data_IF_248831854643
#
_entry.id   IF_248831854643
#
_cell.length_a   1.000
_cell.length_b   1.000
_cell.length_c   1.000
_cell.angle_alpha   90.00
_cell.angle_beta   90.00
_cell.angle_gamma   90.00
#
_symmetry.space_group_name_H-M   'P 1'
#
loop_
_entity.id
_entity.type
_entity.pdbx_description
1 polymer ?
#
# COMPACT_ATOMS: atom_id res chain seq x y z
N UNK A 1 -3.45 30.75 75.28
CA UNK A 1 -3.59 29.59 74.67
C UNK A 1 -3.98 29.50 73.36
N UNK A 2 -3.00 29.01 72.36
CA UNK A 2 -3.40 28.65 71.14
C UNK A 2 -3.23 27.73 70.25
N UNK A 3 -4.76 27.11 70.00
CA UNK A 3 -4.95 25.58 69.62
C UNK A 3 -4.71 26.08 68.10
N UNK A 4 -4.21 24.95 67.36
CA UNK A 4 -3.90 24.63 66.03
C UNK A 4 -4.70 24.34 65.18
N UNK A 5 -4.45 25.17 63.58
CA UNK A 5 -5.00 24.39 62.38
C UNK A 5 -4.39 24.18 61.28
N UNK A 6 -3.74 23.09 61.00
CA UNK A 6 -3.20 22.93 59.85
C UNK A 6 -4.15 22.69 58.75
N UNK A 7 -3.88 23.62 57.17
CA UNK A 7 -4.53 23.12 56.44
C UNK A 7 -3.63 22.79 55.64
N UNK A 8 -3.89 21.19 55.32
CA UNK A 8 -3.59 20.29 54.00
C UNK A 8 -3.51 21.39 52.38
N UNK A 9 -2.60 22.04 51.48
CA UNK A 9 -2.68 22.25 50.54
C UNK A 9 -2.72 20.76 49.60
N UNK A 10 -3.76 20.24 49.02
CA UNK A 10 -4.11 19.37 47.80
C UNK A 10 -3.68 20.00 46.70
N UNK A 11 -2.81 20.08 46.54
CA UNK A 11 -1.64 19.96 45.10
C UNK A 11 -2.72 19.18 43.87
N UNK A 12 -3.38 19.59 43.51
CA UNK A 12 -3.81 19.26 42.06
C UNK A 12 -3.44 19.05 41.08
N UNK A 13 -2.55 17.24 40.76
CA UNK A 13 -1.58 17.40 39.79
C UNK A 13 -2.63 17.23 38.74
N UNK A 14 -2.51 17.79 37.20
CA UNK A 14 -3.47 17.95 36.44
C UNK A 14 -2.80 16.71 35.77
N UNK A 15 -3.05 15.31 35.63
CA UNK A 15 -2.70 13.91 35.22
C UNK A 15 -3.16 14.70 33.66
N UNK A 16 -2.65 15.54 32.53
CA UNK A 16 -2.69 15.62 30.78
C UNK A 16 -2.45 14.25 30.58
N UNK A 17 -3.62 13.17 30.69
CA UNK A 17 -3.62 11.87 29.25
C UNK A 17 -2.95 12.72 28.15
N UNK A 18 -2.25 12.28 27.86
CA UNK A 18 -1.46 12.60 26.36
C UNK A 18 -2.21 12.22 25.24
N UNK A 19 -2.96 12.88 24.87
CA UNK A 19 -3.51 12.23 23.72
C UNK A 19 -1.83 12.65 22.47
N UNK A 20 -1.45 12.21 22.24
CA UNK A 20 -0.38 12.52 21.05
C UNK A 20 -0.98 13.29 20.10
N UNK A 21 -0.53 14.51 19.47
CA UNK A 21 -1.33 15.21 18.53
C UNK A 21 -1.01 14.60 17.16
N UNK A 22 -2.06 14.22 16.42
CA UNK A 22 -1.56 13.61 14.83
C UNK A 22 -0.71 14.62 14.55
N UNK A 23 0.63 13.75 14.17
CA UNK A 23 2.08 14.51 13.98
C UNK A 23 2.12 14.76 12.46
N UNK A 24 2.43 16.29 12.64
CA UNK A 24 2.95 16.88 11.50
C UNK A 24 3.71 15.92 10.87
N UNK A 25 3.94 15.43 9.36
CA UNK A 25 4.67 14.28 8.87
C UNK A 25 6.16 14.16 9.54
N UNK A 26 6.34 12.94 10.42
CA UNK A 26 8.04 13.03 10.93
C UNK A 26 8.57 12.95 9.78
N UNK A 27 9.95 13.19 9.50
CA UNK A 27 10.74 12.79 8.97
C UNK A 27 11.13 11.10 8.71
N UNK A 28 11.29 10.76 9.83
CA UNK A 28 11.33 9.19 10.08
C UNK A 28 9.91 8.57 9.14
N UNK A 29 8.78 8.67 9.45
CA UNK A 29 7.39 8.76 8.67
C UNK A 29 7.77 8.56 7.12
N UNK A 30 8.27 9.67 6.57
CA UNK A 30 8.87 9.63 4.98
C UNK A 30 9.87 7.76 4.66
N UNK A 31 10.67 8.33 5.93
CA UNK A 31 11.28 6.46 5.12
C UNK A 31 10.73 5.21 4.89
N UNK A 32 9.23 5.07 6.21
CA UNK A 32 8.52 3.92 5.92
C UNK A 32 7.39 3.58 4.59
N UNK A 33 7.59 3.07 4.15
CA UNK A 33 6.64 2.75 2.99
C UNK A 33 4.95 1.95 3.17
N UNK A 34 4.10 2.85 2.26
CA UNK A 34 2.68 1.51 2.67
C UNK A 34 2.54 1.12 1.58
N UNK A 35 2.25 0.10 1.23
CA UNK A 35 1.63 -0.69 0.13
C UNK A 35 -0.01 -1.01 0.14
N UNK A 36 -0.80 -1.44 -1.19
CA UNK A 36 -2.40 -1.73 -0.81
C UNK A 36 -2.34 -3.06 -1.49
N UNK A 37 -3.24 -3.35 -1.01
CA UNK A 37 -4.17 -4.58 -1.71
C UNK A 37 -5.24 -3.88 -2.50
N UNK A 38 -4.54 -4.05 -4.06
CA UNK A 38 -5.51 -3.39 -5.07
C UNK A 38 -6.72 -4.26 -5.76
N UNK A 39 -6.39 -5.96 -5.00
CA UNK A 39 -7.35 -6.54 -6.00
C UNK A 39 -7.13 -7.84 -5.21
N UNK A 40 -8.02 -8.74 -4.76
CA UNK A 40 -8.04 -9.84 -4.21
C UNK A 40 -9.16 -10.40 -4.89
N UNK A 41 -8.80 -12.19 -5.25
CA UNK A 41 -9.81 -12.91 -5.43
C UNK A 41 -9.77 -14.25 -4.99
N UNK A 42 -11.28 -14.36 -4.32
CA UNK A 42 -10.44 -15.88 -3.42
C UNK A 42 -10.59 -15.38 -1.84
N UNK A 43 -9.54 -16.15 -1.26
CA UNK A 43 -9.25 -16.24 0.49
C UNK A 43 -7.62 -15.56 0.99
N UNK A 44 -7.77 -14.68 1.22
CA UNK A 44 -6.38 -14.04 1.16
C UNK A 44 -6.41 -13.85 2.91
N UNK A 45 -5.07 -14.18 3.57
CA UNK A 45 -5.11 -13.47 4.88
C UNK A 45 -3.56 -13.23 5.23
N UNK A 46 -3.22 -11.75 5.91
CA UNK A 46 -2.52 -11.14 6.41
C UNK A 46 -2.35 -11.49 7.84
N UNK A 47 -0.85 -12.27 8.11
CA UNK A 47 -0.39 -12.32 9.26
C UNK A 47 0.37 -11.08 9.96
N UNK A 48 -0.16 -9.54 10.48
CA UNK A 48 0.57 -8.56 10.83
C UNK A 48 1.63 -8.89 11.70
N UNK A 49 2.64 -7.95 10.80
CA UNK A 49 4.37 -8.37 11.57
C UNK A 49 4.37 -7.70 12.72
N UNK A 50 3.55 -6.62 13.22
CA UNK A 50 3.67 -6.33 14.96
C UNK A 50 2.73 -6.69 15.73
N UNK A 51 1.64 -7.39 15.49
CA UNK A 51 1.06 -8.51 16.28
C UNK A 51 1.07 -9.96 16.45
N UNK A 52 1.90 -10.27 14.51
CA UNK A 52 1.38 -11.53 14.84
C UNK A 52 0.02 -12.12 14.46
N UNK A 53 -1.03 -11.50 14.63
CA UNK A 53 -2.46 -11.72 14.15
C UNK A 53 -2.39 -12.04 12.99
N UNK A 54 -3.79 -13.01 12.66
CA UNK A 54 -4.04 -13.04 10.88
C UNK A 54 -5.52 -12.38 11.28
N UNK A 55 -5.36 -11.40 9.92
CA UNK A 55 -6.73 -10.42 9.89
C UNK A 55 -7.14 -11.53 7.99
N UNK A 56 -8.18 -11.43 8.02
CA UNK A 56 -8.88 -10.88 6.53
C UNK A 56 -8.46 -9.84 5.47
N UNK A 57 -7.64 -10.36 4.44
CA UNK A 57 -7.68 -9.45 3.36
C UNK A 57 -8.33 -8.56 2.94
N UNK A 58 -8.43 -7.01 3.01
CA UNK A 58 -9.29 -6.41 1.58
C UNK A 58 -9.36 -5.38 0.46
N UNK A 59 -9.44 -5.17 0.05
CA UNK A 59 -9.42 -4.51 -1.11
C UNK A 59 -9.17 -2.78 -0.05
N UNK A 60 -7.88 -2.25 -0.61
CA UNK A 60 -7.71 -0.97 0.17
C UNK A 60 -7.02 -0.93 1.46
N UNK A 61 -6.78 -2.48 1.66
CA UNK A 61 -6.41 -2.99 3.06
C UNK A 61 -4.73 -2.36 2.90
N UNK A 62 -3.94 -2.02 3.95
CA UNK A 62 -2.80 -1.17 3.66
C UNK A 62 -1.69 -2.48 4.42
N UNK A 63 -1.00 -2.59 3.42
CA UNK A 63 0.53 -3.60 3.64
C UNK A 63 1.99 -2.76 4.07
N UNK A 64 2.25 -3.33 5.38
CA UNK A 64 3.53 -2.79 5.69
C UNK A 64 4.50 -3.63 5.79
N UNK A 65 5.92 -3.41 6.10
CA UNK A 65 6.82 -4.12 6.29
C UNK A 65 6.47 -5.28 8.14
N UNK A 66 6.99 -6.70 7.75
CA UNK A 66 7.24 -7.45 8.30
C UNK A 66 5.59 -8.00 8.23
N UNK A 67 4.55 -7.66 7.43
CA UNK A 67 3.34 -8.43 7.35
C UNK A 67 3.45 -9.60 5.84
N UNK A 68 3.16 -10.64 6.62
CA UNK A 68 3.12 -11.98 5.99
C UNK A 68 1.50 -12.35 4.94
N UNK A 69 1.78 -12.17 3.90
CA UNK A 69 0.53 -12.57 3.12
C UNK A 69 0.48 -13.82 2.57
N UNK A 70 -0.61 -14.69 2.65
CA UNK A 70 -1.28 -16.16 2.34
C UNK A 70 -1.87 -16.00 1.78
N UNK A 71 -2.30 -17.00 0.53
CA UNK A 71 -3.10 -17.21 -0.56
C UNK A 71 -3.79 -18.47 -0.60
N UNK A 72 -5.14 -18.64 -0.42
CA UNK A 72 -5.70 -20.09 -0.55
C UNK A 72 -5.60 -20.42 -2.19
N UNK A 73 -5.30 -21.82 -2.64
CA UNK A 73 -5.21 -21.94 -4.10
C UNK A 73 -6.02 -21.89 -5.18
N UNK A 74 -6.86 -21.47 -4.74
CA UNK A 74 -8.21 -20.66 -5.83
C UNK A 74 -7.80 -19.28 -5.64
N UNK A 75 -6.71 -18.61 -5.45
CA UNK A 75 -6.71 -17.22 -5.13
C UNK A 75 -5.81 -16.42 -5.80
N UNK A 76 -6.40 -15.35 -5.62
CA UNK A 76 -5.16 -14.13 -6.45
C UNK A 76 -5.26 -13.25 -6.05
N UNK A 77 -4.28 -12.11 -5.62
CA UNK A 77 -4.07 -11.10 -5.22
C UNK A 77 -3.46 -10.32 -5.90
N UNK A 78 -3.12 -8.68 -5.57
CA UNK A 78 -2.21 -7.39 -6.13
C UNK A 78 -1.98 -6.58 -5.13
N UNK A 79 -1.06 -6.49 -5.27
CA UNK A 79 -0.35 -5.65 -3.82
C UNK A 79 0.60 -4.34 -4.96
N UNK A 80 -0.03 -3.31 -4.93
CA UNK A 80 0.33 -1.73 -5.12
C UNK A 80 1.12 -1.37 -4.45
N UNK A 81 2.71 -0.86 -4.56
CA UNK A 81 3.43 -0.54 -3.66
C UNK A 81 3.50 1.30 -3.85
N UNK A 82 3.51 1.09 -5.31
CA UNK A 82 3.59 2.78 -5.69
C UNK A 82 2.78 2.66 -7.68
N UNK A 83 2.70 3.76 -8.06
CA UNK A 83 2.45 4.18 -9.44
C UNK A 83 2.99 3.40 -10.35
N UNK A 84 4.34 3.31 -10.30
CA UNK A 84 5.31 2.51 -11.41
C UNK A 84 5.22 0.99 -11.31
N UNK A 85 5.30 0.11 -10.27
CA UNK A 85 5.33 -1.67 -9.73
C UNK A 85 4.21 -1.61 -8.82
N UNK A 86 3.86 -3.32 -9.18
CA UNK A 86 3.28 -3.91 -8.00
C UNK A 86 3.72 -5.13 -8.34
N UNK A 87 3.22 -6.05 -7.26
CA UNK A 87 3.05 -7.74 -6.76
C UNK A 87 2.19 -8.09 -7.28
N UNK A 88 1.72 -9.23 -8.21
CA UNK A 88 0.46 -10.40 -8.05
C UNK A 88 0.61 -11.58 -7.29
N UNK A 89 0.33 -11.86 -6.54
CA UNK A 89 0.31 -13.52 -5.75
C UNK A 89 -0.65 -13.89 -6.74
N UNK A 90 0.05 -15.69 -6.80
CA UNK A 90 -0.92 -16.58 -7.57
C UNK A 90 -1.59 -17.31 -6.17
N UNK A 91 -2.38 -18.65 -6.49
CA UNK A 91 -2.68 -19.35 -5.33
C UNK A 91 -2.16 -20.12 -4.43
N UNK A 92 -2.52 -20.45 -3.21
CA UNK A 92 -1.22 -21.10 -2.58
C UNK A 92 0.04 -20.75 -2.19
N UNK A 93 0.16 -19.42 -1.71
CA UNK A 93 1.57 -18.26 -1.71
C UNK A 93 1.51 -18.22 -0.73
N UNK A 94 2.75 -18.16 -0.22
CA UNK A 94 3.32 -17.51 0.74
C UNK A 94 4.68 -16.53 0.70
N UNK A 95 3.90 -14.87 0.68
CA UNK A 95 4.58 -13.69 0.61
C UNK A 95 5.31 -13.13 1.58
N UNK A 96 6.32 -12.56 2.03
CA UNK A 96 6.30 -11.64 3.71
C UNK A 96 7.10 -10.39 2.85
N UNK A 97 6.73 -9.33 3.09
CA UNK A 97 7.13 -7.94 2.92
C UNK A 97 8.44 -7.84 3.48
N UNK A 98 9.96 -8.22 3.84
CA UNK A 98 10.49 -8.03 5.01
C UNK A 98 10.91 -6.58 5.06
N UNK A 99 10.73 -5.45 4.11
CA UNK A 99 11.64 -4.28 4.04
C UNK A 99 10.25 -3.59 3.08
N UNK A 100 9.70 -2.44 3.52
CA UNK A 100 8.93 -1.51 2.94
C UNK A 100 9.31 0.19 2.90
N UNK A 101 9.96 0.65 1.84
CA UNK A 101 10.84 2.23 2.51
C UNK A 101 10.34 2.70 1.00
N UNK A 102 10.64 4.04 1.12
CA UNK A 102 10.34 5.21 0.25
C UNK A 102 10.91 4.84 -1.10
N UNK A 103 12.07 4.23 -1.47
CA UNK A 103 12.59 3.49 -3.00
C UNK A 103 13.38 2.62 -2.45
N UNK A 104 13.10 1.47 -1.51
CA UNK A 104 13.21 0.28 -1.32
C UNK A 104 12.43 -1.19 -1.03
N UNK A 105 12.05 -1.64 -1.78
CA UNK A 105 10.77 -3.00 -1.34
C UNK A 105 11.64 -4.29 -1.39
N UNK A 106 11.65 -5.06 -0.77
CA UNK A 106 12.11 -6.44 -0.24
C UNK A 106 11.19 -7.52 0.19
N UNK A 107 10.83 -8.43 -0.38
CA UNK A 107 9.86 -9.12 -0.12
C UNK A 107 10.87 -10.53 -0.16
N UNK A 108 10.16 -11.71 0.68
CA UNK A 108 10.76 -12.92 0.44
C UNK A 108 9.34 -13.86 -0.05
N UNK A 109 9.44 -14.87 -0.92
CA UNK A 109 8.62 -15.65 -1.33
C UNK A 109 9.27 -17.37 -0.50
N UNK A 110 8.00 -17.69 -0.07
CA UNK A 110 8.39 -19.20 0.71
C UNK A 110 8.12 -20.37 -0.13
N UNK A 111 7.28 -20.07 -0.90
CA UNK A 111 6.52 -20.97 -1.70
C UNK A 111 5.02 -20.87 -2.31
N UNK A 112 4.92 -21.44 -3.71
CA UNK A 112 3.78 -20.99 -4.54
C UNK A 112 4.82 -19.66 -5.65
N UNK A 113 3.86 -18.80 -6.04
CA UNK A 113 4.23 -17.85 -7.38
C UNK A 113 3.55 -16.59 -7.06
N UNK A 114 4.53 -15.88 -7.63
CA UNK A 114 4.52 -13.87 -8.00
C UNK A 114 5.10 -13.98 -8.91
N UNK A 115 4.35 -12.62 -9.55
CA UNK A 115 4.84 -11.71 -10.52
C UNK A 115 4.80 -10.10 -9.92
N UNK A 116 6.38 -10.11 -10.17
CA UNK A 116 6.38 -8.58 -10.52
C UNK A 116 6.28 -7.79 -11.67
N UNK A 117 5.59 -6.36 -11.86
CA UNK A 117 5.78 -5.92 -12.93
C UNK A 117 5.85 -4.17 -12.41
N UNK A 118 7.23 -4.26 -13.31
CA UNK A 118 7.26 -2.76 -13.15
C UNK A 118 7.16 -2.20 -14.70
N UNK A 119 5.84 -1.33 -14.46
CA UNK A 119 5.11 -0.77 -15.38
C UNK A 119 5.56 0.51 -16.14
N UNK A 120 6.44 1.33 -15.14
CA UNK A 120 7.17 2.65 -15.40
C UNK A 120 8.10 2.56 -14.86
N UNK A 121 9.36 3.70 -15.34
CA UNK A 121 10.55 3.72 -14.29
C UNK A 121 10.24 4.38 -13.59
N UNK A 122 11.14 3.68 -12.26
CA UNK A 122 11.34 3.80 -10.66
C UNK A 122 11.92 3.79 -10.36
N UNK A 123 12.84 4.60 -9.05
CA UNK A 123 14.17 4.74 -8.63
C UNK A 123 13.78 3.58 -7.45
N UNK A 124 12.88 2.99 -7.10
CA UNK A 124 12.16 2.00 -6.10
C UNK A 124 13.60 0.62 -6.60
N UNK A 125 14.70 0.40 -5.52
CA UNK A 125 15.12 -0.66 -5.75
C UNK A 125 13.96 -2.40 -5.07
N UNK A 126 13.72 -2.92 -5.80
CA UNK A 126 12.83 -3.99 -6.09
C UNK A 126 14.15 -4.88 -6.00
N UNK A 127 13.56 -6.06 -4.72
CA UNK A 127 14.25 -7.14 -4.28
C UNK A 127 13.54 -8.20 -3.69
N UNK A 128 13.51 -9.71 -4.32
CA UNK A 128 12.38 -10.81 -4.04
C UNK A 128 13.50 -11.69 -3.78
N UNK A 129 13.39 -12.52 -2.15
CA UNK A 129 14.07 -13.28 -1.86
C UNK A 129 13.19 -14.99 -2.19
N UNK A 130 13.85 -15.69 -2.79
CA UNK A 130 13.72 -16.76 -2.77
C UNK A 130 14.58 -17.82 -2.10
N UNK A 131 14.20 -18.86 -1.37
CA UNK A 131 15.15 -20.03 -0.95
C UNK A 131 16.73 -20.68 -1.30
N UNK A 132 16.91 -20.21 -2.50
CA UNK A 132 17.95 -20.26 -3.15
C UNK A 132 18.68 -18.77 -3.34
N UNK A 133 17.88 -18.00 -4.46
CA UNK A 133 18.72 -16.87 -5.11
C UNK A 133 17.95 -15.47 -4.68
N UNK A 134 18.27 -13.91 -5.03
CA UNK A 134 17.93 -12.93 -4.77
C UNK A 134 17.12 -12.81 -5.92
N UNK A 135 16.44 -11.64 -6.62
CA UNK A 135 16.34 -11.41 -8.13
C UNK A 135 15.22 -10.17 -7.75
N UNK A 136 16.29 -9.23 -8.44
CA UNK A 136 16.31 -7.58 -8.84
C UNK A 136 15.90 -7.25 -10.42
N UNK A 137 14.27 -6.89 -10.14
CA UNK A 137 13.98 -6.26 -11.71
C UNK A 137 15.05 -4.91 -11.48
N UNK A 138 14.79 -4.63 -12.33
CA UNK A 138 15.80 -2.95 -12.70
C UNK A 138 15.46 -2.25 -14.10
N UNK A 139 14.78 -3.00 -14.71
CA UNK A 139 13.74 -2.19 -15.47
C UNK A 139 11.86 -2.43 -15.76
N UNK A 140 11.83 -1.37 -16.70
CA UNK A 140 9.95 -1.96 -17.08
C UNK A 140 10.15 -3.50 -17.39
N UNK A 141 9.48 -4.11 -17.01
CA UNK A 141 9.11 -5.27 -17.60
C UNK A 141 8.15 -6.24 -16.49
N UNK A 142 7.85 -7.32 -16.80
CA UNK A 142 7.47 -8.31 -16.17
C UNK A 142 7.91 -9.91 -15.55
N UNK A 143 8.19 -10.14 -14.01
CA UNK A 143 9.26 -10.72 -13.54
C UNK A 143 8.26 -12.23 -13.25
N UNK A 144 8.26 -13.31 -13.27
CA UNK A 144 7.45 -14.27 -13.08
C UNK A 144 8.64 -15.01 -12.03
N UNK A 145 8.18 -15.54 -10.51
CA UNK A 145 9.03 -15.65 -9.64
C UNK A 145 8.57 -16.93 -8.93
N UNK A 146 8.37 -18.02 -8.98
CA UNK A 146 7.67 -19.05 -8.88
C UNK A 146 8.81 -20.04 -7.34
N UNK A 147 8.58 -20.37 -6.21
CA UNK A 147 8.61 -21.53 -5.52
C UNK A 147 8.31 -23.02 -5.25
N UNK A 148 8.89 -24.14 -5.49
CA UNK A 148 8.14 -24.96 -5.24
C UNK A 148 8.06 -25.83 -4.12
N UNK A 149 7.09 -26.49 -3.59
CA UNK A 149 7.33 -26.66 -1.95
C UNK A 149 8.43 -27.61 -1.89
N UNK A 150 9.71 -28.19 -3.02
CA UNK A 150 10.86 -28.49 -2.71
C UNK A 150 12.06 -27.48 -2.65
N UNK A 151 11.48 -26.23 -2.38
CA UNK A 151 12.40 -25.36 -2.56
C UNK A 151 12.89 -25.06 -4.08
N UNK A 152 12.76 -25.48 -4.98
CA UNK A 152 13.02 -24.93 -6.20
C UNK A 152 12.58 -23.58 -6.46
N UNK A 153 13.40 -22.41 -7.11
CA UNK A 153 12.86 -21.35 -7.73
C UNK A 153 13.10 -21.62 -8.98
N UNK A 154 12.04 -20.74 -9.63
CA UNK A 154 12.02 -20.64 -11.19
C UNK A 154 11.51 -18.83 -11.31
N UNK A 155 12.48 -18.42 -12.10
CA UNK A 155 12.51 -17.29 -12.93
C UNK A 155 12.46 -16.83 -14.15
N UNK A 156 11.64 -16.12 -14.69
CA UNK A 156 10.98 -16.12 -15.99
C UNK A 156 11.04 -14.48 -16.01
N UNK A 157 11.80 -14.28 -17.12
CA UNK A 157 11.53 -12.61 -17.43
C UNK A 157 11.17 -12.82 -18.65
N UNK A 158 9.29 -12.46 -18.26
CA UNK A 158 9.02 -12.56 -19.53
C UNK A 158 8.38 -11.02 -20.37
N UNK A 159 9.06 -10.10 -19.71
CA UNK A 159 9.82 -8.90 -20.63
C UNK A 159 10.58 -7.96 -20.02
N UNK A 160 11.54 -7.09 -20.45
CA UNK A 160 12.68 -6.78 -19.62
C UNK A 160 13.58 -7.74 -18.87
N UNK A 161 14.75 -7.43 -18.60
CA UNK A 161 16.03 -8.46 -18.09
C UNK A 161 16.06 -8.01 -16.35
N UNK A 162 16.56 -9.11 -16.13
CA UNK A 162 16.34 -9.51 -14.19
C UNK A 162 17.43 -9.72 -14.21
N UNK A 163 18.66 -8.94 -13.30
CA UNK A 163 19.37 -9.65 -12.48
C UNK A 163 19.48 -10.31 -11.11
N UNK A 164 19.81 -11.61 -11.29
CA UNK A 164 20.16 -12.50 -10.29
C UNK A 164 21.16 -12.84 -9.63
N UNK A 165 20.89 -12.21 -7.71
CA UNK A 165 22.39 -12.63 -7.50
C UNK A 165 22.76 -13.71 -6.01
N UNK A 166 23.86 -14.23 -6.12
CA UNK A 166 23.93 -15.56 -5.72
C UNK A 166 25.03 -14.94 -4.47
N UNK A 167 25.60 -16.06 -3.88
CA UNK A 167 26.86 -16.00 -3.38
C UNK A 167 28.22 -16.12 -3.79
N UNK A 168 28.28 -16.27 -5.34
CA UNK A 168 28.94 -16.25 -6.21
C UNK A 168 29.34 -15.15 -7.30
N UNK A 169 28.31 -14.14 -6.95
CA UNK A 169 27.80 -12.85 -8.10
C UNK A 169 26.85 -12.69 -8.79
N UNK A 170 26.45 -12.35 -9.82
CA UNK A 170 25.42 -12.27 -10.12
C UNK A 170 25.20 -12.62 -11.69
N UNK A 171 24.05 -13.07 -12.26
CA UNK A 171 23.86 -13.55 -13.89
C UNK A 171 22.84 -12.56 -14.46
N UNK A 172 22.25 -12.47 -15.30
CA UNK A 172 21.49 -12.40 -15.89
C UNK A 172 20.32 -12.75 -16.73
N UNK A 173 19.34 -13.16 -16.51
CA UNK A 173 18.23 -13.73 -16.87
C UNK A 173 17.68 -12.51 -18.52
N UNK A 174 17.73 -12.73 -19.34
CA UNK A 174 17.21 -12.06 -20.60
C UNK A 174 15.72 -12.29 -20.66
N UNK A 175 15.30 -11.10 -21.26
CA UNK A 175 13.76 -11.60 -21.71
C UNK A 175 13.27 -12.40 -23.00
N UNK A 176 12.57 -13.81 -22.34
CA UNK A 176 12.46 -14.66 -23.06
C UNK A 176 12.82 -15.83 -22.34
N UNK A 177 13.84 -15.88 -21.36
CA UNK A 177 14.58 -16.64 -20.60
C UNK A 177 14.42 -16.88 -19.05
N UNK A 178 14.22 -18.29 -18.84
CA UNK A 178 14.07 -18.70 -17.39
C UNK A 178 15.16 -19.51 -16.56
N UNK A 179 15.94 -19.26 -15.30
CA UNK A 179 16.31 -19.88 -14.42
C UNK A 179 15.99 -20.64 -13.73
N UNK A 180 16.34 -21.76 -13.83
CA UNK A 180 15.77 -22.50 -12.52
C UNK A 180 17.08 -23.23 -11.28
N UNK A 181 16.94 -22.70 -10.27
CA UNK A 181 17.83 -22.81 -8.77
C UNK A 181 17.32 -23.29 -8.30
N UNK A 182 18.45 -24.29 -7.61
CA UNK A 182 18.11 -25.38 -6.50
C UNK A 182 19.46 -25.56 -5.73
N UNK A 183 19.40 -26.05 -4.41
CA UNK A 183 20.30 -26.19 -3.56
C UNK A 183 19.77 -25.30 -1.99
N UNK A 184 20.80 -24.23 -1.61
CA UNK A 184 20.52 -23.45 -0.69
C UNK A 184 20.92 -22.05 -0.49
N UNK A 185 20.68 -21.30 -0.44
CA UNK A 185 20.83 -19.55 -0.25
C UNK A 185 22.43 -19.46 -0.24
N UNK A 186 23.27 -20.18 0.22
CA UNK A 186 24.66 -20.49 0.34
C UNK A 186 25.65 -20.78 -0.88
N UNK A 187 25.12 -21.57 -1.45
CA UNK A 187 25.38 -22.70 -2.48
C UNK A 187 24.58 -22.77 -3.49
N UNK A 188 23.91 -22.30 -4.21
CA UNK A 188 22.60 -22.51 -5.24
C UNK A 188 23.77 -23.12 -6.47
N UNK A 189 22.77 -24.15 -7.12
CA UNK A 189 23.03 -24.54 -8.00
C UNK A 189 21.87 -24.12 -9.01
N UNK A 190 22.05 -23.57 -10.39
CA UNK A 190 21.31 -22.66 -11.36
C UNK A 190 21.24 -23.13 -12.70
N UNK A 191 20.68 -23.42 -13.77
CA UNK A 191 20.76 -23.25 -15.40
C UNK A 191 19.45 -22.35 -15.91
N UNK A 192 20.11 -21.89 -16.96
CA UNK A 192 19.30 -20.93 -17.73
C UNK A 192 18.96 -21.78 -19.29
N UNK A 193 17.37 -21.46 -19.21
CA UNK A 193 16.68 -22.16 -20.69
C UNK A 193 15.87 -21.28 -21.25
N UNK A 194 15.34 -21.50 -22.45
CA UNK A 194 14.18 -20.57 -22.81
C UNK A 194 13.05 -20.97 -22.02
N UNK A 195 12.16 -19.83 -21.46
CA UNK A 195 11.07 -19.92 -20.88
C UNK A 195 9.52 -20.70 -22.29
N UNK A 196 9.27 -21.48 -21.46
CA UNK A 196 7.97 -21.66 -22.38
C UNK A 196 6.73 -20.59 -22.88
N UNK A 197 6.10 -21.18 -23.45
CA UNK A 197 5.02 -19.87 -23.98
C UNK A 197 3.96 -19.67 -22.73
N UNK A 198 3.57 -18.14 -22.91
CA UNK A 198 2.71 -17.60 -21.67
C UNK A 198 1.51 -18.53 -21.13
N UNK A 199 1.52 -18.83 -20.04
CA UNK A 199 0.32 -19.70 -19.72
C UNK A 199 -0.99 -18.50 -19.34
N UNK A 200 -2.05 -19.00 -18.61
CA UNK A 200 -3.16 -18.47 -17.97
C UNK A 200 -2.46 -17.18 -16.82
N UNK A 201 -1.73 -17.64 -15.99
CA UNK A 201 -1.21 -16.56 -15.31
C UNK A 201 -0.77 -15.23 -15.67
N UNK A 202 0.27 -15.56 -16.70
CA UNK A 202 1.15 -14.53 -17.20
C UNK A 202 -0.18 -13.85 -18.74
N UNK A 203 -1.24 -14.33 -19.24
CA UNK A 203 -2.61 -13.12 -19.69
C UNK A 203 -3.15 -12.73 -18.41
N UNK A 204 -3.73 -13.24 -17.35
CA UNK A 204 -4.28 -12.67 -16.46
C UNK A 204 -3.48 -11.29 -15.73
N UNK A 205 -2.14 -11.41 -15.39
CA UNK A 205 -1.39 -10.56 -15.59
C UNK A 205 -1.44 -9.26 -16.80
N UNK A 206 -1.18 -9.63 -17.97
CA UNK A 206 -1.67 -8.42 -19.19
C UNK A 206 -2.51 -7.92 -19.10
N UNK A 207 -3.70 -8.85 -19.14
CA UNK A 207 -4.90 -7.71 -18.94
C UNK A 207 -4.71 -6.78 -18.05
N UNK A 208 -4.74 -6.88 -16.74
CA UNK A 208 -4.29 -6.34 -15.48
C UNK A 208 -3.62 -4.89 -15.38
N UNK A 209 -2.68 -5.14 -16.30
CA UNK A 209 -1.85 -4.12 -16.47
C UNK A 209 -2.43 -2.84 -17.55
N UNK A 210 -3.20 -3.35 -18.22
CA UNK A 210 -4.52 -2.63 -19.49
C UNK A 210 -5.31 -1.12 -19.03
N UNK A 211 -5.42 -1.52 -17.92
CA UNK A 211 -6.46 -0.50 -17.42
C UNK A 211 -5.72 0.66 -16.39
N UNK A 212 -4.25 -0.02 -15.33
CA UNK A 212 -3.16 0.50 -14.80
C UNK A 212 -2.52 1.68 -16.45
N UNK A 213 -2.34 1.10 -17.12
CA UNK A 213 -1.51 2.07 -18.21
C UNK A 213 -2.06 2.66 -19.15
N UNK A 214 -3.09 2.58 -19.10
CA UNK A 214 -4.47 3.56 -19.60
C UNK A 214 -5.53 4.74 -19.48
N UNK A 215 -5.04 4.61 -17.79
CA UNK A 215 -5.44 5.17 -17.19
C UNK A 215 -5.40 6.63 -17.17
N UNK A 216 -6.76 7.68 -17.64
CA UNK A 216 -6.70 9.05 -17.47
C UNK A 216 -6.30 9.65 -16.69
N UNK A 217 -6.86 9.06 -15.01
CA UNK A 217 -6.73 10.13 -14.12
C UNK A 217 -5.04 10.13 -13.49
N UNK A 218 -4.39 9.54 -14.19
CA UNK A 218 -2.92 9.19 -13.56
C UNK A 218 -2.06 10.49 -14.01
N UNK A 219 -2.72 11.27 -15.38
CA UNK A 219 -2.34 12.38 -15.83
C UNK A 219 -3.36 13.81 -14.64
N UNK A 220 -4.22 13.42 -13.83
CA UNK A 220 -4.62 14.90 -12.89
C UNK A 220 -4.29 14.42 -11.36
N UNK A 221 -3.46 13.84 -11.13
CA UNK A 221 -2.38 12.97 -9.93
C UNK A 221 -1.10 13.36 -10.09
N UNK A 222 -0.38 14.16 -8.53
CA UNK A 222 0.79 14.25 -8.58
C UNK A 222 1.72 13.24 -8.80
N UNK A 223 3.23 13.15 -8.54
CA UNK A 223 3.84 12.07 -8.69
C UNK A 223 3.85 11.34 -7.28
N UNK A 224 3.96 10.22 -7.12
CA UNK A 224 3.82 9.37 -6.08
C UNK A 224 2.06 8.78 -5.10
N UNK A 225 1.17 9.66 -5.41
CA UNK A 225 -0.23 9.04 -5.22
C UNK A 225 0.00 7.59 -6.35
N UNK A 226 -0.98 6.98 -6.23
CA UNK A 226 -1.12 5.72 -6.61
C UNK A 226 -2.65 4.77 -6.18
N UNK A 227 -2.74 4.10 -7.06
CA UNK A 227 -4.27 3.80 -6.98
C UNK A 227 -5.54 5.09 -7.87
N UNK A 228 -4.73 5.97 -8.16
CA UNK A 228 -5.34 6.73 -8.86
C UNK A 228 -6.40 6.15 -10.52
N UNK A 229 -6.30 5.12 -10.80
CA UNK A 229 -6.81 4.17 -11.98
C UNK A 229 -7.70 3.48 -11.64
N UNK A 230 -8.23 3.46 -10.38
CA UNK A 230 -9.41 3.20 -9.94
C UNK A 230 -10.48 4.35 -9.49
N UNK A 231 -9.96 5.34 -9.69
CA UNK A 231 -10.92 6.55 -9.87
C UNK A 231 -11.53 6.80 -11.52
N UNK A 232 -11.19 5.94 -12.52
CA UNK A 232 -11.53 6.12 -14.12
C UNK A 232 -13.20 5.85 -13.87
N UNK A 233 -14.14 4.84 -13.53
CA UNK A 233 -15.19 3.79 -13.06
C UNK A 233 -15.79 5.02 -12.62
N UNK A 234 -15.49 5.31 -11.51
CA UNK A 234 -16.76 6.05 -10.25
C UNK A 234 -16.52 7.42 -10.29
N UNK A 235 -15.82 7.91 -11.32
CA UNK A 235 -16.05 9.76 -11.26
C UNK A 235 -15.68 10.21 -12.20
N UNK A 236 -15.58 11.92 -12.59
CA UNK A 236 -15.25 12.82 -13.63
C UNK A 236 -14.43 13.63 -12.52
N UNK A 237 -13.50 14.11 -13.69
CA UNK A 237 -12.26 15.23 -13.20
C UNK A 237 -13.27 16.35 -13.77
N UNK A 238 -13.01 17.20 -12.81
CA UNK A 238 -13.76 18.72 -13.03
C UNK A 238 -12.56 19.56 -12.88
N UNK A 239 -12.85 20.74 -13.70
CA UNK A 239 -11.96 22.03 -13.53
C UNK A 239 -12.75 22.55 -12.51
N UNK A 240 -12.15 23.15 -11.48
CA UNK A 240 -12.37 24.01 -10.71
C UNK A 240 -11.74 25.25 -10.00
N UNK A 241 -11.77 25.98 -10.62
CA UNK A 241 -10.87 27.49 -10.10
C UNK A 241 -11.12 27.75 -8.60
N UNK A 242 -10.43 27.94 -7.81
CA UNK A 242 -8.96 28.16 -7.90
C UNK A 242 -8.10 26.81 -7.70
N UNK A 243 -8.34 25.74 -7.93
CA UNK A 243 -8.02 24.46 -7.46
C UNK A 243 -7.26 23.73 -8.82
N UNK A 244 -8.01 24.10 -10.19
CA UNK A 244 -8.02 23.25 -10.95
C UNK A 244 -8.58 21.66 -10.97
N UNK A 245 -7.82 21.22 -11.67
CA UNK A 245 -8.55 20.05 -11.70
C UNK A 245 -8.85 18.79 -10.64
N UNK A 246 -9.66 18.88 -9.79
CA UNK A 246 -10.13 18.23 -8.85
C UNK A 246 -11.45 16.72 -9.53
N UNK A 247 -11.76 15.70 -8.40
CA UNK A 247 -12.12 14.52 -8.75
C UNK A 247 -13.93 14.62 -8.44
N UNK A 248 -14.68 14.51 -8.61
CA UNK A 248 -15.92 14.20 -8.39
C UNK A 248 -16.64 12.87 -8.47
N UNK A 249 -16.93 11.96 -7.09
CA UNK A 249 -17.15 10.54 -7.30
C UNK A 249 -18.84 10.76 -7.47
N UNK A 250 -18.55 9.86 -8.71
CA UNK A 250 -20.53 9.31 -8.63
C UNK A 250 -21.06 8.68 -7.44
N UNK A 251 -21.07 9.86 -6.32
CA UNK A 251 -21.71 8.63 -5.44
C UNK A 251 -23.31 9.28 -5.32
N UNK A 252 -24.19 8.98 -4.11
CA UNK A 252 -25.57 9.44 -4.50
C UNK A 252 -25.67 10.62 -3.26
N UNK A 253 -27.00 11.09 -3.66
CA UNK A 253 -27.11 12.36 -2.46
C UNK A 253 -27.10 11.96 -1.07
N UNK A 254 -26.46 13.08 0.04
CA UNK A 254 -25.98 12.40 1.24
C UNK A 254 -25.00 12.01 0.95
N UNK A 255 -24.09 11.37 0.77
CA UNK A 255 -22.73 10.64 0.46
C UNK A 255 -21.63 12.01 0.88
N UNK A 256 -20.42 11.77 2.08
CA UNK A 256 -19.76 12.55 2.19
C UNK A 256 -18.41 11.18 2.42
N UNK A 257 -17.12 12.36 2.17
CA UNK A 257 -15.88 11.13 2.57
C UNK A 257 -15.32 10.60 3.97
N UNK A 258 -15.29 9.47 4.49
CA UNK A 258 -14.83 9.19 5.28
C UNK A 258 -16.24 8.81 6.47
N UNK A 259 -17.36 8.22 6.01
CA UNK A 259 -18.38 7.93 6.07
C UNK A 259 -18.86 6.31 6.46
N UNK A 260 -18.20 5.50 5.06
CA UNK A 260 -18.28 4.27 5.17
C UNK A 260 -16.67 3.87 4.87
N UNK A 261 -16.67 2.98 6.01
CA UNK A 261 -15.44 2.55 6.03
C UNK A 261 -15.04 2.11 7.56
N UNK A 262 -13.95 1.84 7.58
CA UNK A 262 -13.78 1.47 9.02
C UNK A 262 -12.15 1.72 9.85
N UNK A 263 -12.05 2.49 11.06
CA UNK A 263 -10.52 2.79 11.21
C UNK A 263 -9.62 1.59 11.68
N UNK A 264 -8.48 1.23 11.17
CA UNK A 264 -7.46 0.32 11.64
C UNK A 264 -6.51 0.92 12.19
N UNK A 265 -6.28 0.28 13.35
CA UNK A 265 -4.92 0.16 13.85
C UNK A 265 -3.83 0.15 12.77
N UNK A 266 -2.94 0.82 12.68
CA UNK A 266 -1.59 0.01 12.02
C UNK A 266 -0.45 0.93 12.66
N UNK A 267 0.82 0.11 12.80
CA UNK A 267 1.58 -0.05 13.79
C UNK A 267 2.63 1.48 12.79
N UNK A 268 3.34 2.36 13.48
CA UNK A 268 3.63 3.91 13.55
C UNK A 268 2.81 4.64 13.15
N UNK A 269 1.74 4.05 12.07
CA UNK A 269 0.53 5.15 11.23
C UNK A 269 -0.27 5.85 12.41
N UNK A 270 -0.76 4.93 13.41
CA UNK A 270 -1.69 5.18 13.79
C UNK A 270 -3.11 4.96 13.21
N UNK A 271 -4.66 4.95 14.22
CA UNK A 271 -5.36 5.18 13.18
C UNK A 271 -5.99 5.36 11.86
N UNK A 272 -5.50 4.68 11.04
CA UNK A 272 -5.75 4.80 9.85
C UNK A 272 -7.32 4.38 9.08
N UNK A 273 -7.87 4.99 8.12
CA UNK A 273 -8.96 4.85 7.75
C UNK A 273 -8.89 3.73 6.83
N UNK A 274 -9.63 2.80 6.29
CA UNK A 274 -10.32 1.98 5.51
C UNK A 274 -11.14 2.28 5.02
N UNK A 275 -11.60 3.04 3.58
CA UNK A 275 -12.88 3.18 2.98
C UNK A 275 -13.58 1.62 2.29
N UNK A 276 -14.42 1.56 2.38
CA UNK A 276 -15.43 0.45 1.26
C UNK A 276 -15.16 0.53 -0.24
N UNK A 277 -15.12 1.89 -0.68
CA UNK A 277 -14.91 2.39 -1.82
C UNK A 277 -13.89 1.85 -2.19
N UNK A 278 -14.12 0.88 -3.63
CA UNK A 278 -13.31 0.75 -4.63
C UNK A 278 -11.89 1.83 -4.69
N UNK A 279 -12.85 2.41 -5.01
CA UNK A 279 -11.84 3.96 -5.54
C UNK A 279 -11.22 4.21 -3.87
N UNK A 280 -11.61 4.18 -3.10
CA UNK A 280 -11.01 4.77 -1.93
C UNK A 280 -9.64 5.51 -1.85
N UNK A 281 -8.63 3.96 -2.65
CA UNK A 281 -7.41 4.35 -1.83
C UNK A 281 -6.88 6.02 -1.95
N UNK A 282 -6.56 6.17 -3.35
CA UNK A 282 -6.10 7.63 -3.80
C UNK A 282 -6.65 8.79 -2.81
N UNK A 283 -7.93 8.86 -2.83
CA UNK A 283 -8.82 10.13 -1.65
C UNK A 283 -8.74 10.09 -0.15
N UNK A 284 -8.78 9.00 0.03
CA UNK A 284 -7.98 8.92 1.35
C UNK A 284 -7.03 9.13 2.25
N UNK A 285 -6.00 8.97 1.71
CA UNK A 285 -4.77 9.05 1.95
C UNK A 285 -3.82 9.52 1.12
N UNK A 286 -4.15 10.63 0.03
CA UNK A 286 -3.70 11.48 -0.06
C UNK A 286 -5.00 13.25 -0.58
N UNK A 287 -4.08 14.03 -1.14
CA UNK A 287 -4.92 15.02 -1.05
C UNK A 287 -5.98 15.90 0.13
N UNK A 288 -6.98 16.65 -0.31
CA UNK A 288 -8.03 17.01 0.31
C UNK A 288 -8.97 17.02 -0.08
N UNK A 289 -10.51 17.30 0.64
CA UNK A 289 -11.68 16.61 0.13
C UNK A 289 -12.63 18.20 0.64
N UNK A 290 -13.49 18.71 -0.10
CA UNK A 290 -14.56 19.98 -0.29
C UNK A 290 -15.36 19.61 -0.53
N UNK A 291 -16.35 20.58 0.03
CA UNK A 291 -17.91 20.83 -0.38
C UNK A 291 -18.08 21.81 -1.31
N UNK A 292 -18.03 21.67 -2.56
CA UNK A 292 -18.97 22.66 -3.39
C UNK A 292 -20.29 22.92 -4.09
N UNK A 293 -21.59 23.44 -3.77
CA UNK A 293 -22.69 23.44 -4.00
C UNK A 293 -23.42 23.29 -5.20
N UNK A 294 -22.36 23.72 -6.39
CA UNK A 294 -22.81 22.58 -7.73
C UNK A 294 -22.68 21.46 -7.92
N UNK A 295 -21.20 20.72 -7.13
CA UNK A 295 -20.62 19.62 -7.51
C UNK A 295 -20.94 18.57 -6.40
N UNK A 296 -21.81 19.11 -5.65
CA UNK A 296 -20.95 18.47 -3.97
C UNK A 296 -19.93 17.69 -3.38
N UNK A 297 -19.17 16.84 -3.19
CA UNK A 297 -17.99 16.77 -2.32
C UNK A 297 -17.26 16.34 -3.55
N UNK A 298 -15.88 17.00 -3.77
CA UNK A 298 -14.68 16.78 -4.75
C UNK A 298 -13.58 16.71 -3.72
N UNK A 299 -12.64 15.47 -4.74
CA UNK A 299 -11.64 15.76 -4.21
C UNK A 299 -10.60 16.33 -5.01
N UNK A 300 -9.71 17.08 -3.61
CA UNK A 300 -8.31 17.86 -4.72
C UNK A 300 -6.98 16.70 -4.35
N UNK A 301 -6.52 16.23 -5.62
CA UNK A 301 -4.83 16.06 -5.58
C UNK A 301 -4.12 16.41 -4.89
N UNK A 302 -4.08 17.57 -4.63
CA UNK A 302 -2.56 18.42 -4.35
C UNK A 302 -2.39 19.07 -5.63
N UNK A 303 -1.08 19.98 -5.26
CA UNK A 303 -0.42 20.45 -6.60
C UNK A 303 0.53 19.41 -7.51
N UNK A 304 -0.19 19.72 -9.22
CA UNK A 304 0.71 18.90 -9.57
C UNK A 304 1.71 19.25 -9.60
N UNK A 305 3.07 18.40 -9.90
CA UNK A 305 4.89 18.82 -9.58
C UNK A 305 5.55 18.48 -8.05
N UNK A 306 4.68 18.56 -6.91
CA UNK A 306 5.35 18.27 -5.65
C UNK A 306 5.07 16.51 -5.44
N UNK A 307 5.91 16.09 -4.78
CA UNK A 307 5.36 14.45 -4.33
C UNK A 307 4.60 14.86 -3.17
N UNK A 308 3.63 14.00 -3.42
CA UNK A 308 2.62 13.54 -2.00
C UNK A 308 3.40 12.52 -1.64
N UNK A 309 3.16 12.28 -0.23
CA UNK A 309 3.20 11.07 0.75
C UNK A 309 2.07 10.77 1.35
N UNK A 310 1.81 9.22 1.54
CA UNK A 310 0.49 8.33 2.29
C UNK A 310 0.72 9.21 3.25
N UNK A 311 -1.10 9.44 3.95
CA UNK A 311 -1.06 9.51 5.19
C UNK A 311 -1.73 8.68 5.01
N UNK A 312 -2.39 8.20 6.65
CA UNK A 312 -3.15 7.34 7.35
C UNK A 312 -4.90 7.63 7.14
N UNK A 313 -5.11 8.94 7.38
CA UNK A 313 -6.18 9.66 7.11
C UNK A 313 -5.98 11.26 6.93
N UNK A 314 -6.54 12.21 6.11
CA UNK A 314 -6.54 13.29 6.17
C UNK A 314 -7.70 14.46 6.84
N UNK A 315 -7.54 13.86 8.06
CA UNK A 315 -9.34 14.57 9.03
C UNK A 315 -8.48 14.96 10.26
N UNK A 316 -9.38 15.95 10.83
CA UNK A 316 -9.43 16.41 12.40
C UNK A 316 -10.33 15.57 12.81
N UNK A 317 -9.90 15.02 14.39
CA UNK A 317 -10.71 14.92 14.91
C UNK A 317 -10.84 15.64 16.02
N UNK A 318 -12.28 14.79 16.54
CA UNK A 318 -13.13 16.58 17.90
C UNK A 318 -13.60 15.24 18.58
N UNK A 319 -13.75 16.01 20.00
CA UNK A 319 -14.80 14.78 21.19
C UNK A 319 -15.99 15.46 21.10
N UNK A 320 -17.06 15.01 21.60
CA UNK A 320 -18.42 15.18 21.72
C UNK A 320 -19.16 14.93 22.96
N UNK A 321 -19.65 15.99 23.87
CA UNK A 321 -20.86 14.78 24.76
C UNK A 321 -19.64 14.50 25.99
N UNK A 322 -19.96 15.43 27.08
CA UNK A 322 -19.11 14.58 28.32
C UNK A 322 -18.94 16.29 28.88
N UNK A 323 -19.96 15.45 30.49
CA UNK A 323 -19.54 16.55 31.65
C UNK A 323 -18.41 16.34 32.53
N UNK A 324 -17.20 16.52 31.95
CA UNK A 324 -16.01 16.40 32.56
C UNK A 324 -14.40 16.14 31.68
N UNK A 325 -13.39 15.80 32.26
CA UNK A 325 -12.33 15.61 32.11
C UNK A 325 -12.52 14.56 31.07
N UNK A 326 -12.52 14.76 30.36
CA UNK A 326 -12.76 13.68 28.89
C UNK A 326 -13.74 13.91 28.05
N UNK A 327 -14.04 13.29 26.31
CA UNK A 327 -14.76 12.99 25.64
C UNK A 327 -15.43 11.71 25.98
N UNK A 328 -16.70 11.56 26.05
CA UNK A 328 -17.74 10.99 25.95
C UNK A 328 -17.91 10.16 24.31
N UNK A 329 -17.92 10.79 23.74
CA UNK A 329 -17.54 10.54 22.07
C UNK A 329 -16.64 10.72 21.13
N UNK A 330 -16.37 10.11 19.94
CA UNK A 330 -15.05 10.88 19.21
C UNK A 330 -15.74 11.03 18.04
N UNK A 331 -15.60 11.92 16.90
CA UNK A 331 -15.67 12.28 15.40
C UNK A 331 -14.59 12.30 14.62
N UNK A 332 -15.23 12.67 13.62
CA UNK A 332 -14.02 13.58 12.30
C UNK A 332 -14.64 13.95 11.40
N UNK A 333 -13.75 14.80 10.56
CA UNK A 333 -14.01 15.56 9.58
C UNK A 333 -12.73 15.54 8.98
N UNK A 334 -13.38 15.56 7.61
CA UNK A 334 -12.60 15.55 6.21
C UNK A 334 -11.44 17.17 6.34
N UNK A 335 -10.31 17.04 6.30
CA UNK A 335 -9.38 18.02 5.86
C UNK A 335 -9.79 19.15 5.04
N UNK A 336 -9.74 20.50 4.72
CA UNK A 336 -10.34 21.00 3.00
C UNK A 336 -8.61 21.44 3.04
N UNK A 337 -8.50 21.75 1.51
CA UNK A 337 -7.25 22.28 0.91
C UNK A 337 -6.65 23.63 1.82
N UNK A 338 -5.21 23.46 1.68
CA UNK A 338 -4.44 24.24 2.25
C UNK A 338 -4.94 24.60 4.18
N UNK A 339 -5.88 23.49 4.56
CA UNK A 339 -5.42 23.16 5.79
C UNK A 339 -4.41 21.27 6.49
#
# INVERSE_FOLDING_TARGET
MKSSGWVLGMALAVVVAGMEPVRAQDPEDLKRGVARISFLNGEISIQRGDSGEWVAGAVNAPVVANDRISTALNSRAEIEFDSGYGVRIGGGADVTVMALEASRSQLAIGYGMLTVRVLRQTNADIEVDTPNVSVRPSKVGTYRIAVSDSGESQIIARSGDVEVFTPRGSQWVYAGQMMIARGTAADPEFQIVQAGAPDEWDRWNDSRDRPILNSPSQRNVPAGVYGSEDLDPYGNWVNVPPYGNVWQPMEPAGWAPYQAGRWVWLDWYGWTWIGYEPWGWAPYHYGRWFYSAPYGWLWYPGAIGVRHYWSPALVAFFGFGGAGVGFANVGWVPLAPYE
#
